data_IF_470351055722
#
_entry.id   IF_470351055722
#
_cell.length_a   1.000
_cell.length_b   1.000
_cell.length_c   1.000
_cell.angle_alpha   90.00
_cell.angle_beta   90.00
_cell.angle_gamma   90.00
#
_symmetry.space_group_name_H-M   'P 1'
#
loop_
_entity.id
_entity.type
_entity.pdbx_description
1 polymer ?
#
# COMPACT_ATOMS: atom_id res chain seq x y z
N UNK A 1 -10.20 28.49 -5.19
CA UNK A 1 -10.80 27.50 -6.71
C UNK A 1 -10.56 26.04 -6.30
N UNK A 2 -11.76 25.65 -6.36
CA UNK A 2 -11.94 24.04 -6.03
C UNK A 2 -11.96 23.39 -7.13
N UNK A 3 -11.02 22.87 -6.83
CA UNK A 3 -10.60 21.81 -8.55
C UNK A 3 -11.39 20.36 -7.86
N UNK A 4 -12.56 20.32 -8.96
CA UNK A 4 -13.70 19.49 -8.80
C UNK A 4 -12.87 17.87 -9.37
N UNK A 5 -12.27 16.79 -8.93
CA UNK A 5 -11.68 15.73 -9.43
C UNK A 5 -13.00 15.25 -10.12
N UNK A 6 -12.52 15.55 -11.18
CA UNK A 6 -13.47 15.06 -12.63
C UNK A 6 -13.24 13.78 -13.00
N UNK A 7 -12.80 12.82 -11.93
CA UNK A 7 -12.62 11.39 -12.63
C UNK A 7 -13.56 10.91 -11.40
N UNK A 8 -14.39 9.34 -11.88
CA UNK A 8 -14.76 8.10 -10.66
C UNK A 8 -13.54 8.03 -9.89
N UNK A 9 -13.97 7.96 -8.47
CA UNK A 9 -12.64 7.32 -7.69
C UNK A 9 -12.52 6.26 -8.23
N UNK A 10 -11.07 5.42 -7.95
CA UNK A 10 -10.36 4.04 -8.10
C UNK A 10 -10.68 3.20 -7.09
N UNK A 11 -11.32 2.23 -7.53
CA UNK A 11 -11.79 0.87 -7.31
C UNK A 11 -11.03 0.51 -6.99
N UNK A 12 -10.74 -0.08 -5.44
CA UNK A 12 -9.20 -0.86 -4.77
C UNK A 12 -10.14 -2.35 -3.97
N UNK A 13 -9.61 -3.28 -4.71
CA UNK A 13 -9.54 -4.24 -3.48
C UNK A 13 -8.50 -4.72 -2.87
N UNK A 14 -8.57 -5.15 -1.57
CA UNK A 14 -7.06 -5.52 -0.61
C UNK A 14 -7.55 -7.04 -0.45
N UNK A 15 -7.00 -7.75 -0.74
CA UNK A 15 -6.71 -9.22 -0.29
C UNK A 15 -6.14 -9.72 0.87
N UNK A 16 -6.02 -9.71 1.88
CA UNK A 16 -5.06 -10.24 3.14
C UNK A 16 -6.16 -10.92 4.21
N UNK A 17 -4.39 -11.53 5.26
CA UNK A 17 -5.41 -11.99 6.03
C UNK A 17 -5.74 -11.59 7.53
N UNK A 18 -4.97 -10.66 8.01
CA UNK A 18 -5.52 -9.90 9.14
C UNK A 18 -6.94 -8.63 9.05
N UNK A 19 -7.70 -9.32 9.78
CA UNK A 19 -8.70 -8.36 9.75
C UNK A 19 -8.38 -7.06 10.21
N UNK A 20 -7.63 -6.51 11.27
CA UNK A 20 -7.55 -4.71 11.67
C UNK A 20 -6.65 -4.17 10.51
N UNK A 21 -5.88 -5.16 9.79
CA UNK A 21 -4.85 -4.09 8.44
C UNK A 21 -5.84 -4.02 7.34
N UNK A 22 -6.41 -5.07 7.04
CA UNK A 22 -7.74 -4.68 5.93
C UNK A 22 -8.36 -3.65 5.68
N UNK A 23 -9.54 -3.49 7.86
CA UNK A 23 -10.36 -2.67 8.03
C UNK A 23 -9.51 -1.27 8.12
N UNK A 24 -8.41 -1.25 8.54
CA UNK A 24 -7.69 -0.04 8.71
C UNK A 24 -7.11 0.26 7.32
N UNK A 25 -7.00 -0.23 6.62
CA UNK A 25 -6.47 -0.22 5.08
C UNK A 25 -8.05 0.50 4.06
N UNK A 26 -8.81 0.09 4.25
CA UNK A 26 -10.11 0.43 3.96
C UNK A 26 -10.52 1.83 4.14
N UNK A 27 -10.28 2.11 5.33
CA UNK A 27 -10.76 3.34 6.29
C UNK A 27 -9.45 4.21 5.55
N UNK A 28 -8.34 4.20 5.46
CA UNK A 28 -7.26 4.67 5.06
C UNK A 28 -7.75 5.17 3.24
N UNK A 29 -7.67 4.28 3.00
CA UNK A 29 -8.11 4.17 1.46
C UNK A 29 -9.20 5.42 0.78
N UNK A 30 -10.77 5.22 1.35
CA UNK A 30 -11.40 5.67 1.76
C UNK A 30 -11.45 7.20 2.04
N UNK A 31 -10.75 7.64 3.05
CA UNK A 31 -10.03 9.27 3.55
C UNK A 31 -9.66 9.84 1.98
N UNK A 32 -8.92 9.15 1.54
CA UNK A 32 -8.06 9.23 0.56
C UNK A 32 -8.69 9.13 -0.73
N UNK A 33 -9.74 9.54 -0.71
CA UNK A 33 -10.79 9.40 -1.78
C UNK A 33 -11.02 7.92 -3.12
N UNK A 34 -10.38 6.75 -2.19
CA UNK A 34 -10.73 5.94 -3.41
C UNK A 34 -12.24 4.98 -3.00
N UNK A 35 -12.70 3.99 -3.51
CA UNK A 35 -13.65 3.39 -3.71
C UNK A 35 -13.02 2.27 -3.02
N UNK A 36 -12.43 1.85 -1.87
CA UNK A 36 -11.77 0.72 -1.27
C UNK A 36 -12.81 -0.69 -0.40
N UNK A 37 -12.25 -1.74 -1.18
CA UNK A 37 -13.03 -3.09 -0.03
C UNK A 37 -11.87 -3.70 -0.20
N UNK A 38 -12.32 -4.72 0.90
CA UNK A 38 -11.25 -5.63 1.29
C UNK A 38 -11.85 -7.15 1.73
N UNK A 39 -10.67 -7.80 1.20
CA UNK A 39 -11.48 -9.06 2.22
C UNK A 39 -10.08 -10.44 2.38
N UNK A 40 -10.76 -11.29 3.55
CA UNK A 40 -9.87 -12.33 3.61
C UNK A 40 -10.55 -13.67 3.29
N UNK A 41 -11.38 -13.75 2.57
CA UNK A 41 -11.79 -14.83 1.82
C UNK A 41 -11.45 -15.30 0.59
N UNK A 42 -10.67 -15.77 0.79
CA UNK A 42 -9.56 -15.80 -0.38
C UNK A 42 -10.29 -16.27 -1.86
N UNK A 43 -10.83 -17.49 -1.62
CA UNK A 43 -11.57 -18.33 -2.71
C UNK A 43 -12.75 -17.58 -3.33
N UNK A 44 -13.33 -16.78 -2.25
CA UNK A 44 -14.17 -15.80 -3.14
C UNK A 44 -14.45 -14.87 -3.71
N UNK A 45 -13.02 -13.79 -4.05
CA UNK A 45 -12.87 -13.06 -4.79
C UNK A 45 -13.15 -12.75 -5.75
N UNK A 46 -13.46 -13.89 -6.53
CA UNK A 46 -13.92 -13.82 -8.47
C UNK A 46 -15.57 -13.64 -8.26
N UNK A 47 -16.59 -14.21 -6.95
CA UNK A 47 -17.90 -14.69 -7.02
C UNK A 47 -18.24 -12.87 -5.94
N UNK A 48 -17.93 -12.44 -5.12
CA UNK A 48 -18.01 -11.41 -4.08
C UNK A 48 -17.82 -9.95 -4.80
N UNK A 49 -17.14 -9.93 -5.57
CA UNK A 49 -16.26 -8.57 -6.66
C UNK A 49 -16.44 -8.40 -7.66
N UNK A 50 -16.81 -7.74 -8.01
CA UNK A 50 -16.69 -6.93 -9.85
C UNK A 50 -15.45 -7.02 -10.08
N UNK A 51 -14.57 -7.58 -10.08
CA UNK A 51 -13.25 -7.08 -10.60
C UNK A 51 -12.83 -6.70 -11.93
N UNK A 52 -14.09 -6.82 -12.63
CA UNK A 52 -13.74 -6.07 -14.35
C UNK A 52 -13.46 -4.36 -14.45
N UNK A 53 -13.91 -3.92 -12.89
CA UNK A 53 -13.78 -2.98 -12.58
C UNK A 53 -13.30 -2.23 -11.77
N UNK A 54 -12.37 -2.91 -11.52
CA UNK A 54 -11.32 -2.78 -10.45
C UNK A 54 -10.02 -1.83 -10.94
N UNK A 55 -10.10 -0.78 -10.51
CA UNK A 55 -8.25 -0.54 -10.89
C UNK A 55 -6.94 -0.88 -10.33
N UNK A 56 -7.37 -1.25 -9.22
CA UNK A 56 -5.79 -1.64 -8.01
C UNK A 56 -6.74 -2.85 -7.46
N UNK A 57 -5.80 -4.05 -7.72
CA UNK A 57 -5.58 -5.36 -6.49
C UNK A 57 -4.55 -5.59 -5.85
N UNK A 58 -4.79 -5.29 -4.68
CA UNK A 58 -3.33 -5.20 -3.19
C UNK A 58 -3.44 -6.79 -2.90
N UNK A 59 -2.30 -7.95 -3.17
CA UNK A 59 -1.96 -8.86 -2.63
C UNK A 59 -1.37 -8.67 -1.07
N UNK A 60 -2.18 -9.24 0.22
CA UNK A 60 -0.93 -9.23 1.44
C UNK A 60 -0.29 -10.42 1.38
N UNK A 61 1.04 -9.88 1.99
CA UNK A 61 1.99 -11.13 2.49
C UNK A 61 1.69 -12.78 2.76
N UNK A 62 0.54 -12.99 3.54
CA UNK A 62 0.41 -13.85 4.07
C UNK A 62 -1.70 -14.03 2.96
N UNK A 63 -1.31 -14.06 2.07
CA UNK A 63 -1.73 -14.54 1.05
C UNK A 63 -1.43 -15.36 0.05
N UNK A 64 -2.03 -17.32 0.14
CA UNK A 64 -0.82 -17.98 -0.34
C UNK A 64 -0.07 -18.00 -1.87
N UNK A 65 0.98 -18.14 -2.31
CA UNK A 65 1.15 -18.01 -3.61
C UNK A 65 0.63 -18.10 -4.55
N UNK A 66 0.10 -19.35 -4.80
CA UNK A 66 -0.89 -20.07 -5.28
C UNK A 66 -2.29 -19.48 -6.11
N UNK A 67 -2.72 -18.99 -4.96
CA UNK A 67 -4.05 -18.25 -4.92
C UNK A 67 -3.92 -16.87 -5.24
N UNK A 68 -2.55 -15.86 -5.47
CA UNK A 68 -2.53 -15.08 -5.51
C UNK A 68 -2.37 -14.50 -6.88
N UNK A 69 -1.38 -16.28 -7.52
CA UNK A 69 -1.24 -16.64 -9.22
C UNK A 69 -2.39 -16.92 -9.84
N UNK A 70 -3.33 -17.50 -9.43
CA UNK A 70 -4.96 -17.99 -9.43
C UNK A 70 -5.53 -16.60 -9.73
N UNK A 71 -5.70 -15.77 -8.64
CA UNK A 71 -6.26 -14.23 -9.24
C UNK A 71 -5.37 -13.25 -9.78
N UNK A 72 -5.00 -13.62 -9.87
CA UNK A 72 -3.70 -12.77 -10.97
C UNK A 72 -3.89 -13.05 -12.01
N UNK A 73 -4.09 -13.72 -12.61
CA UNK A 73 -4.28 -14.77 -13.69
C UNK A 73 -6.18 -14.41 -14.59
N UNK A 74 -6.80 -14.93 -13.65
CA UNK A 74 -8.28 -14.88 -13.53
C UNK A 74 -8.78 -13.36 -13.29
N UNK A 75 -8.09 -12.65 -12.98
CA UNK A 75 -8.88 -10.73 -13.05
C UNK A 75 -8.07 -10.45 -14.30
N UNK A 76 -6.89 -10.82 -14.79
CA UNK A 76 -5.87 -10.31 -15.82
C UNK A 76 -7.07 -10.77 -17.04
N UNK A 77 -7.33 -11.50 -17.50
CA UNK A 77 -8.63 -12.59 -18.50
C UNK A 77 -9.35 -11.41 -18.39
N UNK A 78 -10.01 -10.81 -17.22
CA UNK A 78 -11.43 -10.30 -17.06
C UNK A 78 -11.44 -8.76 -17.28
N UNK A 79 -9.99 -8.05 -17.02
CA UNK A 79 -9.39 -6.73 -17.19
C UNK A 79 -7.84 -6.31 -17.17
N UNK A 80 -7.32 -6.67 -18.37
CA UNK A 80 -5.95 -6.20 -18.71
C UNK A 80 -6.01 -4.64 -17.94
N UNK A 81 -6.38 -4.22 -17.26
CA UNK A 81 -6.02 -2.66 -17.44
C UNK A 81 -5.74 -2.47 -15.43
N UNK A 82 -6.13 -3.82 -14.97
CA UNK A 82 -5.78 -3.54 -13.25
C UNK A 82 -4.32 -3.47 -13.05
N UNK A 83 -4.13 -3.08 -12.25
CA UNK A 83 -2.46 -3.08 -11.38
C UNK A 83 -2.81 -3.78 -10.35
N UNK A 84 -1.97 -4.52 -10.09
CA UNK A 84 -1.36 -5.39 -9.27
C UNK A 84 -0.42 -5.07 -7.94
N UNK A 85 -0.75 -5.21 -6.59
CA UNK A 85 0.53 -4.74 -6.00
C UNK A 85 0.47 -5.85 -5.06
N UNK A 86 1.79 -5.53 -4.41
CA UNK A 86 1.79 -6.47 -3.47
C UNK A 86 2.02 -5.90 -2.26
N UNK A 87 0.96 -5.64 -1.57
CA UNK A 87 1.20 -5.26 0.11
C UNK A 87 1.93 -5.52 0.89
N UNK A 88 2.78 -4.55 1.40
CA UNK A 88 4.04 -4.33 2.79
C UNK A 88 3.95 -4.48 3.39
N UNK A 89 4.75 -5.49 4.08
CA UNK A 89 4.86 -5.71 5.79
C UNK A 89 2.92 -5.78 6.76
N UNK A 90 1.75 -6.05 5.83
CA UNK A 90 0.60 -5.54 6.25
C UNK A 90 0.40 -4.41 7.33
N UNK A 91 1.16 -3.39 6.88
CA UNK A 91 1.00 -1.98 7.64
C UNK A 91 0.01 -1.50 6.59
N UNK A 92 -1.06 -1.18 7.46
CA UNK A 92 -1.92 -0.50 6.37
C UNK A 92 -1.94 1.01 5.82
N UNK A 93 -1.23 1.60 6.72
CA UNK A 93 -0.28 3.21 5.80
C UNK A 93 0.58 2.97 4.65
N UNK A 94 1.37 2.09 5.14
CA UNK A 94 2.14 1.69 3.55
C UNK A 94 1.38 1.24 2.81
N UNK A 95 0.02 -0.23 3.09
CA UNK A 95 -0.58 -0.73 1.86
C UNK A 95 -1.08 1.08 1.20
N UNK A 96 -1.95 2.08 1.64
CA UNK A 96 -2.10 2.74 1.22
C UNK A 96 -1.55 3.99 0.51
N UNK A 97 -0.23 4.66 1.18
CA UNK A 97 0.87 4.71 0.24
C UNK A 97 0.85 4.21 -0.92
N UNK A 98 0.93 3.04 -1.10
CA UNK A 98 1.23 1.90 -2.38
C UNK A 98 0.61 2.12 -3.11
N UNK A 99 -0.62 1.97 -2.67
CA UNK A 99 -2.09 2.04 -3.65
C UNK A 99 -2.28 3.89 -4.35
N UNK A 100 -1.63 4.93 -3.74
CA UNK A 100 -1.79 6.31 -4.27
C UNK A 100 -0.42 6.12 -5.30
N UNK A 101 0.91 5.65 -4.95
CA UNK A 101 1.55 5.59 -5.88
C UNK A 101 1.18 4.69 -7.32
N UNK A 102 0.22 3.67 -6.76
CA UNK A 102 0.14 2.65 -8.90
C UNK A 102 -1.16 3.48 -9.04
N UNK A 103 -2.05 4.73 -8.33
CA UNK A 103 -3.33 5.03 -9.08
C UNK A 103 -2.24 6.63 -9.31
N UNK A 104 -1.34 7.17 -9.04
CA UNK A 104 -1.01 8.18 -9.61
C UNK A 104 -0.12 7.94 -11.01
N UNK A 105 0.51 6.97 -10.64
CA UNK A 105 1.83 6.02 -11.75
C UNK A 105 0.58 5.85 -13.25
N UNK A 106 -0.64 5.50 -12.92
CA UNK A 106 -1.32 5.45 -13.80
C UNK A 106 -1.98 6.50 -14.73
N UNK A 107 -1.89 7.56 -14.08
CA UNK A 107 -2.78 8.94 -14.50
C UNK A 107 -1.92 9.38 -14.79
N UNK A 108 -0.84 9.44 -14.74
CA UNK A 108 0.51 10.33 -14.75
C UNK A 108 1.08 10.66 -16.35
N UNK A 109 1.27 12.21 -16.74
CA UNK A 109 2.02 13.43 -17.26
C UNK A 109 3.36 13.03 -16.56
N UNK A 110 4.58 13.28 -17.07
CA UNK A 110 5.69 13.39 -16.65
C UNK A 110 5.56 14.38 -15.93
N UNK A 111 5.90 15.16 -14.15
CA UNK A 111 5.60 16.20 -13.66
C UNK A 111 6.92 17.23 -13.22
N UNK A 112 8.31 16.36 -13.83
CA UNK A 112 9.82 17.09 -14.03
C UNK A 112 10.27 16.53 -12.02
N UNK A 113 8.69 16.19 -11.06
CA UNK A 113 9.63 15.70 -9.77
C UNK A 113 10.18 14.55 -10.07
N UNK A 114 11.30 14.89 -9.59
CA UNK A 114 12.15 12.98 -8.94
C UNK A 114 12.43 12.92 -7.72
N UNK A 115 11.38 11.59 -6.70
CA UNK A 115 12.33 10.81 -5.89
C UNK A 115 12.41 9.88 -6.06
N UNK A 116 13.71 9.51 -4.88
CA UNK A 116 14.37 8.42 -4.78
C UNK A 116 14.70 8.86 -3.47
N UNK A 117 15.13 7.14 -3.13
CA UNK A 117 15.74 6.99 -1.50
C UNK A 117 17.47 6.25 -1.81
N UNK A 118 18.33 6.66 -0.61
CA UNK A 118 19.23 6.57 -0.85
C UNK A 118 19.58 5.40 0.51
N UNK A 119 20.00 4.12 -0.29
CA UNK A 119 19.83 3.09 1.19
C UNK A 119 21.34 3.43 2.14
N UNK A 120 22.34 3.80 0.99
CA UNK A 120 23.49 3.70 1.88
C UNK A 120 23.59 4.94 3.00
N UNK A 121 23.26 6.30 2.24
CA UNK A 121 23.07 7.33 3.24
C UNK A 121 21.74 7.38 3.76
N UNK A 122 21.08 6.90 4.26
CA UNK A 122 19.58 6.57 4.24
C UNK A 122 18.62 7.73 4.69
N UNK A 123 18.40 8.38 3.14
CA UNK A 123 17.63 9.66 2.69
C UNK A 123 16.91 9.48 1.52
N UNK A 124 16.00 10.30 1.81
CA UNK A 124 15.29 10.31 0.87
C UNK A 124 15.82 11.46 -0.14
N UNK A 125 15.83 11.52 -1.50
CA UNK A 125 16.52 12.26 -2.58
C UNK A 125 15.42 12.83 -3.45
N UNK A 126 15.38 14.18 -3.14
CA UNK A 126 14.33 15.09 -3.98
C UNK A 126 14.52 15.83 -5.37
N UNK A 127 14.33 15.97 -5.75
CA UNK A 127 14.66 17.31 -7.18
C UNK A 127 13.02 17.72 -7.78
N UNK A 128 13.03 19.54 -7.28
CA UNK A 128 11.56 19.63 -7.39
C UNK A 128 11.72 21.23 -8.18
N UNK A 129 10.91 20.85 -8.97
CA UNK A 129 10.68 22.30 -10.10
C UNK A 129 10.50 23.32 -10.01
N UNK A 130 9.53 23.39 -8.78
CA UNK A 130 9.00 25.03 -8.30
C UNK A 130 8.95 24.26 -6.40
N UNK A 131 8.15 25.41 -5.76
CA UNK A 131 8.16 25.18 -4.33
C UNK A 131 7.16 24.19 -4.35
N UNK A 132 7.35 23.37 -3.37
CA UNK A 132 6.22 22.58 -3.08
C UNK A 132 5.84 22.01 -1.56
N UNK A 133 4.45 22.07 -1.09
CA UNK A 133 4.73 20.95 -0.20
C UNK A 133 5.13 19.45 0.04
N UNK A 134 5.92 18.92 0.71
CA UNK A 134 6.58 17.42 0.87
C UNK A 134 6.09 17.36 2.43
N UNK A 135 5.64 16.15 2.59
CA UNK A 135 5.89 15.03 3.51
C UNK A 135 6.79 13.91 3.65
N UNK A 136 7.08 13.54 4.29
CA UNK A 136 8.19 12.31 4.29
C UNK A 136 7.34 11.68 5.98
N UNK A 137 7.16 10.45 5.95
CA UNK A 137 6.65 9.68 6.67
C UNK A 137 7.31 8.55 6.68
N UNK A 138 8.12 7.93 8.29
CA UNK A 138 8.68 6.76 8.12
C UNK A 138 7.35 5.89 8.98
N UNK A 139 7.60 4.18 8.42
CA UNK A 139 6.32 3.37 8.89
C UNK A 139 6.99 2.23 9.03
N UNK A 140 7.01 1.66 10.51
CA UNK A 140 7.39 -0.07 10.66
C UNK A 140 6.99 -0.85 11.07
N UNK A 141 6.60 -1.90 11.06
CA UNK A 141 6.35 -2.92 12.01
C UNK A 141 6.95 -3.59 13.53
N UNK A 142 6.38 -3.29 14.75
CA UNK A 142 6.40 -3.18 15.69
C UNK A 142 6.23 -4.47 16.60
N UNK A 143 5.29 -5.62 15.99
CA UNK A 143 5.07 -6.97 15.78
C UNK A 143 4.59 -7.50 14.78
N UNK A 144 5.19 -8.95 14.36
CA UNK A 144 4.38 -9.72 13.14
C UNK A 144 3.74 -10.46 13.39
N UNK A 145 3.33 -10.92 15.12
CA UNK A 145 2.80 -12.45 15.31
C UNK A 145 1.45 -12.26 14.44
N UNK A 146 1.04 -13.66 13.76
CA UNK A 146 0.35 -13.68 13.36
C UNK A 146 -1.08 -13.80 13.82
N UNK A 147 -2.38 -13.28 13.86
CA UNK A 147 -2.74 -13.12 12.85
C UNK A 147 -3.04 -11.10 12.35
N UNK A 148 -2.57 -10.64 13.10
CA UNK A 148 -2.54 -9.22 13.67
C UNK A 148 -0.91 -8.73 13.59
N UNK A 149 -0.27 -8.18 12.50
CA UNK A 149 0.53 -7.14 12.73
C UNK A 149 0.24 -6.45 13.03
N UNK A 150 1.14 -5.64 14.25
CA UNK A 150 1.39 -4.33 14.83
C UNK A 150 2.26 -3.62 14.18
N UNK A 151 2.13 -2.47 13.77
CA UNK A 151 3.23 -0.74 13.55
C UNK A 151 2.84 0.30 13.99
N UNK A 152 3.98 1.32 13.68
CA UNK A 152 3.73 2.80 13.94
C UNK A 152 4.46 3.44 13.05
N UNK A 153 3.89 4.81 13.25
CA UNK A 153 4.67 5.57 12.44
C UNK A 153 5.41 6.73 12.92
N UNK A 154 6.49 8.07 12.64
CA UNK A 154 6.69 9.27 12.63
C UNK A 154 6.93 9.88 11.54
N UNK A 155 6.41 11.00 11.59
CA UNK A 155 6.67 11.99 10.76
C UNK A 155 8.36 12.80 10.46
N UNK A 156 9.12 12.26 9.58
CA UNK A 156 10.21 12.79 9.18
C UNK A 156 10.35 14.38 8.97
N UNK A 157 9.56 14.64 7.97
CA UNK A 157 9.71 15.55 7.51
C UNK A 157 8.00 15.95 7.26
N UNK A 158 7.23 17.88 7.41
CA UNK A 158 6.46 17.82 6.72
C UNK A 158 6.55 19.68 6.78
N UNK A 159 6.58 19.77 5.27
CA UNK A 159 6.91 21.53 5.10
C UNK A 159 6.83 21.74 3.60
N UNK A 160 6.56 22.96 3.23
CA UNK A 160 7.15 23.20 2.24
C UNK A 160 8.63 22.94 1.76
N UNK A 161 9.34 23.12 0.71
CA UNK A 161 10.48 22.80 -0.01
C UNK A 161 10.66 23.87 -1.30
N UNK A 162 11.40 24.36 -1.12
CA UNK A 162 11.27 25.63 -3.12
C UNK A 162 12.02 24.36 -3.50
N UNK A 163 12.36 25.18 -5.00
CA UNK A 163 12.95 24.65 -6.09
C UNK A 163 14.08 24.14 -5.87
N UNK A 164 14.45 22.61 -6.05
CA UNK A 164 16.24 22.80 -6.46
C UNK A 164 16.46 21.01 -5.99
N UNK A 165 17.00 20.59 -5.46
CA UNK A 165 17.57 19.48 -4.99
C UNK A 165 17.80 19.18 -3.13
N UNK A 166 16.95 18.42 -2.70
CA UNK A 166 16.85 18.16 -0.94
C UNK A 166 17.28 16.99 -0.65
N UNK A 167 17.62 16.89 -0.03
CA UNK A 167 18.02 15.49 1.34
C UNK A 167 17.59 15.46 2.29
N UNK A 168 16.66 14.25 2.44
CA UNK A 168 16.07 14.43 3.96
C UNK A 168 16.75 12.90 4.35
N UNK A 169 16.84 13.44 5.74
CA UNK A 169 17.54 11.66 6.48
C UNK A 169 16.34 11.02 7.29
N UNK A 170 16.52 10.11 7.05
CA UNK A 170 16.09 8.87 8.06
C UNK A 170 16.37 9.22 9.81
N UNK A 171 15.94 9.20 10.50
CA UNK A 171 16.08 9.54 11.82
C UNK A 171 16.47 7.79 12.21
N UNK A 172 17.57 8.00 13.09
CA UNK A 172 18.11 7.13 13.98
C UNK A 172 16.96 6.23 14.21
N UNK A 173 16.38 6.43 15.42
CA UNK A 173 14.95 5.91 15.61
C UNK A 173 13.67 5.29 14.79
N UNK A 174 13.99 5.29 13.50
CA UNK A 174 13.54 4.40 12.78
C UNK A 174 13.72 3.21 12.70
N UNK A 175 13.93 1.91 12.95
CA UNK A 175 14.41 0.51 12.85
C UNK A 175 15.47 0.37 11.32
N UNK A 176 16.65 -0.51 11.37
CA UNK A 176 17.31 -0.82 10.05
C UNK A 176 16.42 -1.99 9.29
N UNK A 177 15.19 -2.73 10.52
CA UNK A 177 14.15 -3.65 9.71
C UNK A 177 12.56 -3.50 9.61
N UNK A 178 12.02 -4.06 8.40
CA UNK A 178 10.75 -3.86 8.77
C UNK A 178 9.98 -2.24 8.56
N UNK A 179 10.96 -1.20 8.27
CA UNK A 179 10.93 -0.37 8.07
C UNK A 179 10.47 0.44 6.34
N UNK A 180 9.73 1.53 6.49
CA UNK A 180 9.10 1.94 5.10
C UNK A 180 9.31 3.47 5.24
N UNK A 181 9.47 4.09 3.72
CA UNK A 181 9.46 5.22 3.79
C UNK A 181 8.25 6.04 3.20
N UNK A 182 6.95 6.47 3.33
CA UNK A 182 6.46 7.40 2.08
C UNK A 182 6.78 8.83 2.31
N UNK A 183 6.90 8.86 1.06
CA UNK A 183 7.35 10.96 0.04
C UNK A 183 6.08 10.98 -0.80
N UNK A 184 5.40 12.09 0.00
CA UNK A 184 4.18 12.66 -0.68
C UNK A 184 4.94 14.10 -1.45
N UNK A 185 4.94 14.21 -2.95
CA UNK A 185 4.94 16.00 -2.93
C UNK A 185 4.18 16.03 -4.07
N UNK A 186 3.36 17.13 -3.53
CA UNK A 186 2.08 17.26 -3.88
C UNK A 186 1.12 16.21 -3.90
N UNK A 187 0.95 15.17 -5.55
CA UNK A 187 0.22 14.27 -5.57
C UNK A 187 0.69 12.55 -5.95
N UNK A 188 1.87 13.61 -5.90
CA UNK A 188 2.84 12.21 -6.19
C UNK A 188 3.40 11.63 -4.57
N UNK A 189 3.19 10.42 -4.87
CA UNK A 189 3.28 9.41 -3.81
C UNK A 189 4.30 8.62 -4.24
N UNK A 190 5.80 7.93 -2.78
CA UNK A 190 6.63 6.90 -3.28
C UNK A 190 6.94 6.32 -2.45
N UNK A 191 6.89 5.08 -2.46
CA UNK A 191 7.06 4.09 -0.93
C UNK A 191 8.17 3.57 -1.21
N UNK A 192 9.03 3.78 -0.34
CA UNK A 192 10.68 2.65 -0.28
C UNK A 192 10.78 2.22 0.87
N UNK A 193 11.12 1.06 0.58
CA UNK A 193 11.83 0.18 1.55
C UNK A 193 12.82 0.41 2.22
N UNK A 194 13.19 0.55 3.83
CA UNK A 194 14.29 1.28 4.09
C UNK A 194 14.95 0.27 5.02
N UNK A 195 14.00 -0.62 5.18
CA UNK A 195 14.75 -1.77 6.48
C UNK A 195 13.88 -3.50 5.74
N UNK A 196 15.04 -3.79 5.09
CA UNK A 196 14.59 -5.46 4.73
C UNK A 196 13.43 -6.18 5.52
N UNK A 197 12.35 -6.72 5.21
CA UNK A 197 11.61 -7.65 6.11
C UNK A 197 12.57 -8.78 6.79
N UNK A 198 12.32 -8.97 8.15
CA UNK A 198 12.92 -10.05 8.41
C UNK A 198 12.80 -11.39 8.12
N UNK A 199 13.96 -12.20 7.96
CA UNK A 199 14.14 -13.08 7.48
C UNK A 199 12.62 -14.56 8.15
N UNK A 200 12.55 -14.49 9.19
CA UNK A 200 12.02 -15.20 10.27
C UNK A 200 10.18 -14.94 10.17
N UNK A 201 10.12 -13.48 9.68
CA UNK A 201 8.43 -13.02 8.88
C UNK A 201 8.18 -13.44 7.45
N UNK A 202 9.08 -13.30 6.51
CA UNK A 202 9.33 -14.53 5.07
C UNK A 202 9.19 -15.35 5.28
N UNK A 203 9.57 -16.31 6.20
CA UNK A 203 9.37 -17.33 6.20
C UNK A 203 7.67 -18.09 6.59
N UNK A 204 7.21 -17.25 7.09
CA UNK A 204 5.48 -17.44 7.76
C UNK A 204 4.59 -17.22 6.72
N UNK A 205 4.95 -16.83 5.20
CA UNK A 205 3.87 -16.96 4.23
C UNK A 205 3.67 -18.62 4.12
N UNK A 206 2.09 -18.54 4.02
CA UNK A 206 1.84 -19.77 3.59
C UNK A 206 2.21 -20.33 2.34
N UNK A 207 2.58 -21.78 2.52
CA UNK A 207 2.64 -22.45 0.42
C UNK A 207 1.68 -22.62 0.09
N UNK A 208 0.66 -22.94 0.85
CA UNK A 208 -0.95 -23.58 -0.17
C UNK A 208 -1.90 -22.43 0.43
N UNK A 209 -3.21 -22.84 0.31
CA UNK A 209 -4.29 -22.66 1.28
C UNK A 209 -4.87 -23.47 2.47
N UNK A 210 -4.51 -24.53 2.26
CA UNK A 210 -4.45 -25.77 2.88
C UNK A 210 -3.22 -25.58 4.36
N UNK A 211 -2.68 -24.74 4.38
CA UNK A 211 -1.83 -24.64 5.58
C UNK A 211 -2.49 -23.72 6.83
N UNK A 212 -2.35 -24.58 7.60
CA UNK A 212 -2.87 -24.91 8.68
C UNK A 212 -1.67 -24.41 9.97
N UNK A 213 -0.51 -23.85 9.96
CA UNK A 213 0.18 -23.29 10.82
C UNK A 213 -0.29 -21.89 11.44
N UNK A 214 -0.92 -21.28 10.93
CA UNK A 214 -2.22 -19.87 10.93
C UNK A 214 -3.15 -19.87 11.87
N UNK A 215 -2.90 -19.46 12.99
CA UNK A 215 -4.39 -19.14 13.49
C UNK A 215 -5.43 -18.89 12.36
N UNK A 216 -6.74 -19.84 13.11
CA UNK A 216 -7.94 -19.02 12.17
C UNK A 216 -8.38 -17.48 12.72
N UNK A 217 -9.38 -17.03 11.72
CA UNK A 217 -9.14 -15.43 11.59
C UNK A 217 -10.86 -15.21 11.41
N UNK A 218 -11.79 -14.30 12.22
CA UNK A 218 -12.74 -14.03 11.71
C UNK A 218 -13.10 -13.55 10.54
N UNK A 219 -13.65 -13.79 9.34
CA UNK A 219 -14.25 -13.27 8.25
C UNK A 219 -14.45 -12.22 7.58
N UNK A 220 -13.50 -11.46 7.27
CA UNK A 220 -13.60 -9.86 6.64
C UNK A 220 -14.16 -10.09 5.23
N UNK A 221 -15.16 -8.98 4.81
CA UNK A 221 -15.93 -8.77 3.43
C UNK A 221 -16.27 -7.74 3.48
N UNK A 222 -15.89 -6.19 3.05
CA UNK A 222 -16.35 -4.77 3.03
C UNK A 222 -16.96 -4.92 1.42
N UNK A 223 -18.07 -3.96 1.45
CA UNK A 223 -18.54 -3.86 -0.06
C UNK A 223 -18.71 -2.26 0.26
N UNK A 224 -18.16 -1.36 -0.63
CA UNK A 224 -18.86 0.14 -1.19
C UNK A 224 -20.31 0.26 -2.04
N UNK A 225 -20.58 -0.69 -1.57
CA UNK A 225 -22.30 -0.51 -2.63
C UNK A 225 -23.33 -0.45 -1.49
N UNK A 226 -23.52 -0.33 -0.47
CA UNK A 226 -24.45 0.23 0.30
C UNK A 226 -23.90 1.41 1.59
N UNK A 227 -24.49 2.68 0.48
CA UNK A 227 -25.01 3.64 1.22
C UNK A 227 -25.97 4.51 0.24
N UNK A 228 -27.24 3.53 0.64
CA UNK A 228 -28.63 4.32 0.15
C UNK A 228 -29.37 5.43 1.11
#
# INVERSE_FOLDING_TARGET
>A
MNITPSGRPDRVLVVGRSPSVLLAAVDLLRARGCTADATNQFDRVLDDYDVAALDVLVFGGMVPAGTKQYLREEVARRNAGVTFVQGLAGIAGVIAAQVEEAVFDRRRAPSGVRIGYDEAGRRARLTLTARTRVTVEALWGTSFTPPEPKSTSMPVFDGDLEAGQHEIPVPEQVPGEASFLTVAVGDEVRVFTVGAMPAAVTGLAPTSASDQRLPAVAPVTTGSGEQA
#
